data_IF_688002497721
#
_entry.id   IF_688002497721
#
_cell.length_a   1.000
_cell.length_b   1.000
_cell.length_c   1.000
_cell.angle_alpha   90.00
_cell.angle_beta   90.00
_cell.angle_gamma   90.00
#
_symmetry.space_group_name_H-M   'P 1'
#
loop_
_entity.id
_entity.type
_entity.pdbx_description
1 polymer ?
#
# COMPACT_ATOMS: atom_id res chain seq x y z
N UNK A 1 17.46 0.60 -1.98
CA UNK A 1 17.73 -0.73 -1.94
C UNK A 1 16.91 -0.98 -0.43
N UNK A 2 15.32 -1.18 -0.15
CA UNK A 2 14.76 -1.69 0.86
C UNK A 2 15.03 -3.00 0.41
N UNK A 3 15.87 -3.75 2.05
CA UNK A 3 15.75 -5.08 1.72
C UNK A 3 13.62 -5.25 1.91
N UNK A 4 13.76 -6.57 0.74
CA UNK A 4 12.23 -7.36 0.63
C UNK A 4 12.13 -8.00 2.56
N UNK A 5 12.38 -7.56 3.33
CA UNK A 5 11.63 -8.02 4.81
C UNK A 5 10.28 -9.01 4.83
N UNK A 6 9.16 -9.35 3.77
CA UNK A 6 8.77 -10.17 3.24
C UNK A 6 8.96 -11.84 3.90
N UNK A 7 10.18 -11.46 3.05
CA UNK A 7 11.09 -13.30 2.62
C UNK A 7 10.24 -13.75 1.77
N UNK A 8 9.30 -13.47 1.30
CA UNK A 8 8.23 -14.02 0.58
C UNK A 8 7.39 -14.31 1.33
N UNK A 9 6.94 -14.53 2.04
CA UNK A 9 6.05 -14.69 2.94
C UNK A 9 5.07 -13.74 2.90
N UNK A 10 3.91 -14.38 1.71
CA UNK A 10 2.48 -13.64 1.15
C UNK A 10 1.48 -13.97 1.71
N UNK A 11 1.28 -13.91 3.26
CA UNK A 11 0.56 -14.60 4.22
C UNK A 11 0.60 -13.60 5.57
N UNK A 12 -0.62 -13.68 6.08
CA UNK A 12 -1.14 -13.10 7.20
C UNK A 12 -1.79 -13.72 8.09
N UNK A 13 -1.52 -13.68 9.42
CA UNK A 13 -2.54 -14.85 10.40
C UNK A 13 -4.02 -14.52 11.00
N UNK A 14 -4.37 -13.31 10.43
CA UNK A 14 -5.60 -12.48 10.46
C UNK A 14 -5.21 -10.87 9.86
N UNK A 15 -7.29 -10.49 9.33
CA UNK A 15 -6.82 -9.03 8.96
C UNK A 15 -6.31 -8.03 9.78
N UNK A 16 -5.76 -7.08 8.86
CA UNK A 16 -5.11 -6.20 9.31
C UNK A 16 -3.78 -6.38 10.55
N UNK A 17 -3.50 -7.63 10.02
CA UNK A 17 -1.70 -7.89 10.69
C UNK A 17 -0.53 -7.24 9.68
N UNK A 18 -1.01 -7.66 8.41
CA UNK A 18 0.21 -7.33 7.00
C UNK A 18 -0.30 -6.35 6.43
N UNK A 19 -0.14 -5.01 6.32
CA UNK A 19 -0.85 -4.43 4.60
C UNK A 19 0.48 -4.30 3.98
N UNK A 20 0.68 -4.35 2.48
CA UNK A 20 1.47 -4.34 1.62
C UNK A 20 1.07 -3.53 0.67
N UNK A 21 1.84 -2.19 0.54
CA UNK A 21 1.47 -1.21 -0.56
C UNK A 21 2.20 -1.25 -1.75
N UNK A 22 1.69 -1.44 -2.55
CA UNK A 22 2.01 -1.73 -4.39
C UNK A 22 1.93 -0.03 -4.79
N UNK A 23 2.52 0.37 -6.14
CA UNK A 23 2.62 1.16 -7.02
C UNK A 23 3.20 0.88 -8.01
N UNK A 24 1.90 1.52 -9.38
CA UNK A 24 1.76 1.63 -10.55
C UNK A 24 1.30 2.37 -11.38
N UNK A 25 1.89 2.23 -12.58
CA UNK A 25 1.46 3.38 -13.22
C UNK A 25 0.60 2.44 -14.16
N UNK A 26 -1.07 3.75 -14.41
CA UNK A 26 -2.07 3.87 -14.98
C UNK A 26 -2.04 4.38 -16.24
N UNK A 27 -2.33 4.08 -17.62
CA UNK A 27 -2.06 5.11 -18.78
C UNK A 27 -3.49 5.63 -19.07
N UNK A 28 -3.54 6.68 -19.61
CA UNK A 28 -4.55 7.42 -19.87
C UNK A 28 -4.57 8.15 -20.94
N UNK A 29 -5.36 9.18 -21.07
CA UNK A 29 -5.53 9.81 -22.93
C UNK A 29 -4.67 10.81 -22.15
N UNK A 30 -4.16 11.11 -23.02
CA UNK A 30 -2.67 11.96 -23.05
C UNK A 30 -1.74 11.70 -21.93
N UNK A 31 -1.08 10.27 -21.37
CA UNK A 31 0.09 10.52 -20.52
C UNK A 31 -0.06 9.10 -19.76
N UNK A 32 -0.09 8.73 -18.77
CA UNK A 32 0.17 7.97 -17.28
C UNK A 32 -0.25 8.69 -15.88
N UNK A 33 -1.06 8.03 -15.03
CA UNK A 33 -0.85 8.63 -13.31
C UNK A 33 -0.07 7.35 -12.70
N UNK A 34 0.29 7.40 -11.67
CA UNK A 34 0.81 6.29 -10.45
C UNK A 34 -0.38 6.38 -9.75
N UNK A 35 -0.54 4.98 -9.67
CA UNK A 35 -1.42 4.47 -9.04
C UNK A 35 -1.03 3.60 -7.61
N UNK A 36 -0.92 3.96 -6.27
CA UNK A 36 -0.63 3.59 -5.32
C UNK A 36 -2.20 2.75 -4.70
N UNK A 37 -2.06 1.17 -4.23
CA UNK A 37 -2.64 0.76 -3.75
C UNK A 37 -2.69 0.00 -2.13
N UNK A 38 -2.83 0.42 -1.14
CA UNK A 38 -2.49 -0.68 0.13
C UNK A 38 -3.55 -1.84 0.36
N UNK A 39 -2.86 -2.92 0.05
CA UNK A 39 -3.64 -4.35 0.43
C UNK A 39 -3.49 -4.78 1.71
N UNK A 40 -4.63 -5.40 2.66
CA UNK A 40 -4.55 -6.34 3.41
C UNK A 40 -3.88 -7.57 2.98
N UNK A 41 -3.04 -8.29 3.34
CA UNK A 41 -2.32 -9.50 2.94
C UNK A 41 -3.37 -10.46 3.15
N UNK A 42 -3.75 -10.80 4.34
CA UNK A 42 -5.35 -11.69 4.82
C UNK A 42 -6.58 -12.00 3.66
N UNK A 43 -6.95 -11.21 3.33
CA UNK A 43 -7.90 -10.88 3.21
C UNK A 43 -8.28 -10.73 1.39
N UNK A 44 -7.08 -10.07 0.89
CA UNK A 44 -6.39 -9.34 -0.42
C UNK A 44 -7.48 -8.22 -0.85
N UNK A 45 -8.01 -7.96 0.25
CA UNK A 45 -8.69 -7.07 -0.03
C UNK A 45 -7.81 -5.51 -0.06
N UNK A 46 -8.41 -4.76 -0.74
CA UNK A 46 -8.03 -3.04 -0.74
C UNK A 46 -8.41 -2.25 0.39
N UNK A 47 -7.73 -1.81 1.31
CA UNK A 47 -7.77 -1.30 2.64
C UNK A 47 -8.10 0.50 1.70
N UNK A 48 -6.99 0.97 1.05
CA UNK A 48 -7.53 1.88 0.32
C UNK A 48 -6.22 2.33 -0.79
N UNK A 49 -6.53 3.22 -1.94
CA UNK A 49 -6.11 3.34 -3.07
C UNK A 49 -5.89 4.86 -3.14
N UNK A 50 -5.15 5.61 -3.67
CA UNK A 50 -4.25 6.99 -4.75
C UNK A 50 -4.03 7.28 -5.84
N UNK A 51 -4.41 8.19 -6.37
CA UNK A 51 -4.06 8.26 -7.58
C UNK A 51 -2.81 9.56 -7.76
N UNK A 52 -1.97 9.81 -8.37
CA UNK A 52 -0.83 11.10 -8.50
C UNK A 52 -0.53 10.94 -9.48
N UNK A 53 0.29 12.39 -10.43
CA UNK A 53 0.76 12.57 -11.47
C UNK A 53 2.42 11.74 -11.19
N UNK A 54 2.55 11.76 -9.50
CA UNK A 54 4.14 11.55 -9.32
C UNK A 54 4.42 10.73 -8.41
N UNK A 55 5.28 9.76 -8.20
CA UNK A 55 5.55 9.14 -7.10
C UNK A 55 5.86 9.97 -6.31
N UNK A 56 6.14 9.76 -5.24
CA UNK A 56 6.07 11.46 -3.91
C UNK A 56 6.11 10.19 -2.58
N UNK A 57 6.32 10.99 -1.69
CA UNK A 57 6.15 10.61 0.02
C UNK A 57 4.35 11.24 0.14
N UNK A 58 4.08 12.34 -0.46
CA UNK A 58 2.82 12.66 -0.03
C UNK A 58 1.84 11.46 -0.07
N UNK A 59 1.98 11.18 -1.70
CA UNK A 59 1.01 10.42 -1.88
C UNK A 59 0.77 8.78 -1.33
N UNK A 60 2.22 8.36 -0.67
CA UNK A 60 2.46 6.99 0.11
C UNK A 60 1.90 7.58 1.75
N UNK A 61 2.33 9.28 2.16
CA UNK A 61 1.38 9.39 3.48
C UNK A 61 -0.09 9.55 3.48
N UNK A 62 -0.34 10.27 2.79
CA UNK A 62 -1.73 10.25 2.49
C UNK A 62 -2.55 8.59 2.64
N UNK A 63 -2.37 7.98 1.90
CA UNK A 63 -2.79 6.73 1.45
C UNK A 63 -2.38 6.10 2.60
N UNK A 64 -1.86 5.88 3.51
CA UNK A 64 -1.52 5.01 5.03
C UNK A 64 -2.24 5.97 5.79
N UNK A 65 -2.20 7.47 6.32
CA UNK A 65 -3.40 7.80 6.89
C UNK A 65 -4.74 7.76 6.74
N UNK A 66 -5.25 7.60 5.27
CA UNK A 66 -6.25 7.80 5.05
C UNK A 66 -6.99 5.54 5.32
N UNK A 67 -5.10 5.15 4.98
CA UNK A 67 -5.78 3.64 5.22
C UNK A 67 -6.05 3.22 7.23
N UNK A 68 -5.29 3.77 7.75
CA UNK A 68 -5.07 3.69 9.64
C UNK A 68 -6.41 4.35 10.01
N UNK A 69 -7.03 5.92 9.56
CA UNK A 69 -8.26 6.19 9.70
C UNK A 69 -9.52 5.47 9.54
N UNK A 70 -9.35 4.44 8.46
CA UNK A 70 -10.36 3.74 7.80
C UNK A 70 -10.52 2.46 8.98
N UNK A 71 -9.71 1.42 8.86
CA UNK A 71 -9.55 0.48 9.37
C UNK A 71 -9.51 -0.03 10.97
N UNK A 72 -8.25 1.89 11.45
CA UNK A 72 -7.92 1.35 12.86
C UNK A 72 -7.46 0.33 13.46
N UNK A 73 -6.59 -0.38 12.77
CA UNK A 73 -5.92 -1.67 13.07
C UNK A 73 -5.19 -1.65 14.72
N UNK A 74 -5.63 -2.72 15.23
CA UNK A 74 -4.89 -3.44 16.42
C UNK A 74 -3.68 -3.02 16.71
N UNK A 75 -2.70 -2.39 17.64
CA UNK A 75 -1.42 -2.70 17.45
C UNK A 75 -0.91 -3.90 17.08
N UNK A 76 0.52 -3.82 16.45
CA UNK A 76 0.87 -4.88 15.58
C UNK A 76 1.00 -4.92 14.33
N UNK A 77 0.41 -4.06 13.92
CA UNK A 77 -0.57 -3.77 12.09
C UNK A 77 1.35 -3.84 11.53
N UNK A 78 2.03 -4.62 10.67
CA UNK A 78 3.17 -4.49 9.89
C UNK A 78 2.67 -3.76 8.25
N UNK A 79 3.24 -2.35 7.92
CA UNK A 79 3.23 -2.17 7.08
C UNK A 79 4.19 -2.40 5.85
N UNK A 80 4.46 -3.11 4.74
CA UNK A 80 5.57 -2.88 3.65
C UNK A 80 5.27 -2.70 2.18
N UNK A 81 6.24 -2.10 2.00
CA UNK A 81 6.51 -1.13 0.74
C UNK A 81 7.32 -1.41 -0.71
N UNK A 82 7.11 -2.04 -1.24
CA UNK A 82 7.73 -2.37 -2.59
C UNK A 82 8.63 -1.11 -3.43
N UNK A 83 9.50 -0.71 -2.67
CA UNK A 83 10.07 -0.04 -4.12
C UNK A 83 10.10 1.63 -4.56
N UNK A 84 8.48 2.15 -4.22
CA UNK A 84 7.94 2.93 -4.94
C UNK A 84 7.01 4.35 -4.04
N UNK A 85 6.65 3.62 -2.44
CA UNK A 85 6.08 4.18 -1.26
C UNK A 85 7.15 4.54 -0.34
#
# INVERSE_FOLDING_TARGET
MASNLLSRQFTAPAPDRVWVADTTYLPIIGGFLFFGAIIDLFSRKVVVWALGDRIDAELSTLALRRALARRVPSPGLVFHSDGGM
#
